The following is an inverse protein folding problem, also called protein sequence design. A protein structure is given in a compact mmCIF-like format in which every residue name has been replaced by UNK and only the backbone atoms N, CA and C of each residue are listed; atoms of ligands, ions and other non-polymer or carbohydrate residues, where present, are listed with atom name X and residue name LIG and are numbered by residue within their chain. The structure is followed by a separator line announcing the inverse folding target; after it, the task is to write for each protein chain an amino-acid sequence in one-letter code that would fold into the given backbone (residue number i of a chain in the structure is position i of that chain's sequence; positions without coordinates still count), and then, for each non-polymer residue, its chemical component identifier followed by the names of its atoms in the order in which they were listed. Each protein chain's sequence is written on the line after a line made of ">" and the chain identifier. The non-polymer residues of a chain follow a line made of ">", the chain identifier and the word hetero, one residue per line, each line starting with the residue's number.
data_IF_969767642597
#
_entry.id   IF_969767642597
#
_cell.length_a   1.000
_cell.length_b   1.000
_cell.length_c   1.000
_cell.angle_alpha   90.00
_cell.angle_beta   90.00
_cell.angle_gamma   90.00
#
_symmetry.space_group_name_H-M   'P 1'
#
loop_
_entity.id
_entity.type
_entity.pdbx_description
1 polymer ?
#
# COMPACT_ATOMS: atom_id res chain seq x y z
N UNK A 1 -25.59 40.79 26.78
CA UNK A 1 -24.99 40.52 25.66
C UNK A 1 -26.15 39.82 24.62
N UNK A 2 -25.97 40.45 23.33
CA UNK A 2 -27.39 40.43 22.70
C UNK A 2 -27.27 38.87 22.50
N UNK A 3 -28.49 38.19 21.87
CA UNK A 3 -28.72 37.31 20.48
C UNK A 3 -27.93 37.17 20.02
N UNK A 4 -27.70 38.02 18.99
CA UNK A 4 -26.86 37.89 17.77
C UNK A 4 -25.89 37.59 17.86
N UNK A 5 -25.19 37.87 18.91
CA UNK A 5 -23.68 37.80 19.14
C UNK A 5 -23.41 36.42 19.48
N UNK A 6 -24.16 35.52 19.79
CA UNK A 6 -24.42 34.51 20.47
C UNK A 6 -24.81 33.45 19.42
N UNK A 7 -25.83 34.26 17.85
CA UNK A 7 -25.54 33.26 17.11
C UNK A 7 -24.51 33.39 16.42
N UNK A 8 -23.89 34.31 15.64
CA UNK A 8 -22.74 34.57 14.77
C UNK A 8 -21.59 34.25 15.44
N UNK A 9 -21.06 33.63 16.65
CA UNK A 9 -20.19 32.53 17.75
C UNK A 9 -20.17 31.09 17.24
N UNK A 10 -21.34 30.84 17.36
CA UNK A 10 -21.96 29.34 16.62
C UNK A 10 -22.07 28.84 15.71
N UNK A 11 -22.29 30.16 14.58
CA UNK A 11 -22.07 29.50 12.87
C UNK A 11 -20.61 29.82 12.17
N UNK A 12 -20.00 30.87 13.12
CA UNK A 12 -18.64 30.67 13.60
C UNK A 12 -17.60 29.44 13.35
N UNK A 13 -17.96 28.86 14.61
CA UNK A 13 -17.75 27.06 15.28
C UNK A 13 -18.49 26.54 14.67
N UNK A 14 -19.38 26.60 13.74
CA UNK A 14 -19.40 25.38 13.25
C UNK A 14 -19.08 25.54 11.42
N UNK A 15 -18.50 26.83 11.35
CA UNK A 15 -18.25 26.73 9.62
C UNK A 15 -16.23 26.34 9.92
N UNK A 16 -15.85 26.65 11.55
CA UNK A 16 -14.23 26.13 11.61
C UNK A 16 -14.69 24.31 12.14
N UNK A 17 -15.65 23.68 12.58
CA UNK A 17 -16.11 22.54 12.45
C UNK A 17 -15.96 21.45 11.25
N UNK A 18 -16.33 22.17 10.35
CA UNK A 18 -16.31 21.77 8.93
C UNK A 18 -15.00 21.91 8.15
N UNK A 19 -14.36 23.04 8.07
CA UNK A 19 -12.98 23.18 7.77
C UNK A 19 -12.42 22.10 8.63
N UNK A 20 -12.13 21.80 10.01
CA UNK A 20 -10.80 21.20 10.44
C UNK A 20 -11.56 19.51 10.43
N UNK A 21 -12.68 19.36 10.37
CA UNK A 21 -13.37 18.03 10.06
C UNK A 21 -12.69 17.23 9.00
N UNK A 22 -12.48 18.23 7.40
CA UNK A 22 -11.69 17.39 6.67
C UNK A 22 -10.36 17.01 7.04
N UNK A 23 -9.79 16.99 8.04
CA UNK A 23 -8.53 16.08 7.72
C UNK A 23 -8.22 15.23 8.37
N UNK A 24 -9.39 14.65 8.89
CA UNK A 24 -9.70 12.89 9.60
C UNK A 24 -8.96 11.94 7.98
N UNK A 25 -7.92 12.11 7.82
CA UNK A 25 -7.07 11.17 7.10
C UNK A 25 -7.48 9.72 7.78
N UNK A 26 -8.22 8.76 7.12
CA UNK A 26 -8.60 7.54 8.17
C UNK A 26 -6.99 6.76 7.32
N UNK A 27 -6.49 6.35 7.79
CA UNK A 27 -5.09 5.00 7.32
C UNK A 27 -6.06 4.08 7.18
N UNK A 28 -6.90 3.77 6.18
CA UNK A 28 -7.54 2.96 5.43
C UNK A 28 -6.63 1.47 5.46
N UNK A 29 -7.33 0.58 5.69
CA UNK A 29 -7.02 -1.05 5.07
C UNK A 29 -7.09 -1.41 3.70
N UNK A 30 -6.14 -0.86 2.37
CA UNK A 30 -6.77 -1.04 0.89
C UNK A 30 -6.92 -2.69 0.47
N UNK A 31 -7.71 -2.56 -0.20
CA UNK A 31 -7.87 -3.93 -0.77
C UNK A 31 -7.43 -4.00 -2.31
N UNK A 32 -7.16 -4.89 -3.70
CA UNK A 32 -6.87 -4.82 -4.55
C UNK A 32 -8.25 -3.66 -5.54
N UNK A 33 -9.18 -3.95 -4.71
CA UNK A 33 -10.54 -3.09 -5.53
C UNK A 33 -10.42 -1.65 -5.40
N UNK A 34 -10.29 -1.21 -3.83
CA UNK A 34 -9.76 0.41 -3.66
C UNK A 34 -8.84 0.81 -4.41
N UNK A 35 -7.82 0.34 -4.46
CA UNK A 35 -6.38 0.67 -5.31
C UNK A 35 -6.90 0.87 -7.04
N UNK A 36 -7.90 -0.16 -7.43
CA UNK A 36 -8.06 -0.03 -8.96
C UNK A 36 -9.08 1.30 -8.99
N UNK A 37 -10.21 1.25 -8.04
CA UNK A 37 -11.07 2.38 -7.84
C UNK A 37 -10.22 3.84 -7.85
N UNK A 38 -9.48 3.84 -6.52
CA UNK A 38 -8.63 5.20 -6.74
C UNK A 38 -7.71 5.77 -7.09
N UNK A 39 -6.34 4.53 -7.46
CA UNK A 39 -5.63 4.79 -8.39
C UNK A 39 -4.93 4.38 -9.63
N UNK A 40 -5.70 3.50 -10.02
CA UNK A 40 -5.31 3.19 -11.68
C UNK A 40 -5.37 4.39 -11.94
N UNK A 41 -4.79 4.56 -13.43
CA UNK A 41 -4.63 5.43 -14.87
C UNK A 41 -4.97 6.63 -13.69
N UNK A 42 -5.34 7.76 -14.51
CA UNK A 42 -5.67 9.18 -14.08
C UNK A 42 -6.17 9.79 -12.95
N UNK A 43 -6.59 8.33 -12.13
CA UNK A 43 -6.85 8.80 -10.98
C UNK A 43 -6.04 8.72 -9.58
N UNK A 44 -5.02 8.18 -9.61
CA UNK A 44 -3.91 8.77 -8.81
C UNK A 44 -3.60 10.40 -8.94
N UNK A 45 -3.28 10.71 -9.66
CA UNK A 45 -3.42 12.52 -9.89
C UNK A 45 -4.66 13.46 -8.68
N UNK A 46 -6.16 12.78 -8.78
CA UNK A 46 -6.52 13.21 -8.12
C UNK A 46 -6.71 12.90 -6.41
N UNK A 47 -6.20 11.67 -5.94
CA UNK A 47 -6.35 10.55 -4.88
C UNK A 47 -5.12 9.91 -4.67
N UNK A 48 -3.94 11.62 -4.72
CA UNK A 48 -2.49 10.90 -4.65
C UNK A 48 -2.14 10.61 -3.10
N UNK A 49 -2.80 11.24 -1.95
CA UNK A 49 -2.37 11.07 -0.62
C UNK A 49 -2.86 9.09 -0.24
N UNK A 50 -4.09 9.01 -0.74
CA UNK A 50 -4.64 7.80 -0.39
C UNK A 50 -4.01 6.93 -1.09
N UNK A 51 -3.58 7.02 -2.68
CA UNK A 51 -2.32 6.09 -3.42
C UNK A 51 -1.14 5.81 -2.89
N UNK A 52 -0.75 7.02 -2.50
CA UNK A 52 0.78 7.10 -1.48
C UNK A 52 0.54 5.98 -0.70
N UNK A 53 -0.19 6.57 -0.02
CA UNK A 53 -0.52 5.30 1.60
C UNK A 53 -0.90 3.82 1.07
N UNK A 54 -1.70 3.35 0.00
CA UNK A 54 -2.29 1.88 -0.25
C UNK A 54 -1.09 1.48 -0.47
N UNK A 55 -0.13 2.00 -1.95
CA UNK A 55 1.10 1.59 -2.33
C UNK A 55 2.04 1.27 -1.63
N UNK A 56 2.56 2.14 -0.44
CA UNK A 56 3.62 1.83 0.86
C UNK A 56 2.82 0.66 1.66
N UNK A 57 1.77 0.57 1.96
CA UNK A 57 1.44 -0.56 2.50
C UNK A 57 1.62 -1.66 1.99
N UNK A 58 1.42 -1.63 0.41
CA UNK A 58 1.18 -2.81 0.01
C UNK A 58 2.78 -3.45 -0.11
N UNK A 59 3.57 -2.54 -0.53
CA UNK A 59 5.06 -2.49 -0.59
C UNK A 59 5.60 -3.28 0.62
N UNK A 60 5.44 -1.97 2.02
CA UNK A 60 5.58 -2.75 3.03
C UNK A 60 5.29 -4.09 3.50
N UNK A 61 3.91 -4.37 3.00
CA UNK A 61 3.59 -5.76 3.91
C UNK A 61 4.65 -7.07 2.83
N UNK A 62 5.00 -6.68 1.74
CA UNK A 62 5.72 -7.50 0.48
C UNK A 62 6.91 -7.83 1.47
N UNK A 63 7.68 -6.62 1.32
CA UNK A 63 9.03 -6.88 2.03
C UNK A 63 9.14 -7.45 3.63
N UNK A 64 8.19 -7.05 4.43
CA UNK A 64 7.71 -7.98 5.86
C UNK A 64 7.57 -8.92 5.55
N UNK A 65 7.15 -9.47 4.56
CA UNK A 65 6.17 -11.30 4.29
C UNK A 65 7.69 -11.81 3.79
N UNK A 66 8.44 -11.19 3.36
CA UNK A 66 9.57 -11.58 2.90
C UNK A 66 10.81 -12.09 4.24
N UNK A 67 11.02 -11.07 4.89
CA UNK A 67 11.34 -10.89 6.00
C UNK A 67 11.14 -11.94 7.04
N UNK A 68 9.90 -11.71 7.34
CA UNK A 68 9.41 -12.29 8.39
C UNK A 68 8.96 -14.05 7.74
N UNK A 69 9.08 -14.55 7.01
CA UNK A 69 9.24 -15.89 6.50
C UNK A 69 10.13 -16.26 6.37
N UNK A 70 11.68 -15.45 5.34
CA UNK A 70 12.91 -15.93 4.85
C UNK A 70 13.83 -15.97 5.91
N UNK A 71 13.63 -14.90 6.76
CA UNK A 71 14.97 -14.39 7.42
C UNK A 71 15.87 -13.33 6.75
N UNK A 72 16.36 -12.24 7.47
CA UNK A 72 16.97 -11.01 7.06
C UNK A 72 17.89 -11.24 5.48
N UNK A 73 18.52 -12.65 5.97
CA UNK A 73 20.15 -12.65 5.15
C UNK A 73 19.32 -13.30 3.26
N UNK A 74 18.34 -13.86 3.31
CA UNK A 74 17.85 -14.90 2.73
C UNK A 74 16.81 -13.65 1.67
N UNK A 75 16.15 -12.80 2.64
CA UNK A 75 15.21 -11.47 2.01
C UNK A 75 16.38 -10.50 1.18
N UNK A 76 17.36 -10.43 1.86
CA UNK A 76 18.20 -9.13 0.98
C UNK A 76 19.04 -10.16 -0.35
N UNK A 77 19.25 -11.26 -0.19
CA UNK A 77 19.47 -12.24 -1.39
C UNK A 77 18.74 -11.75 -2.13
N UNK A 78 17.98 -12.04 -1.96
CA UNK A 78 16.12 -12.18 -2.63
C UNK A 78 15.82 -10.60 -3.51
N UNK A 79 16.16 -9.66 -2.75
CA UNK A 79 15.98 -8.54 -2.99
C UNK A 79 17.13 -8.08 -3.46
N UNK A 80 18.23 -8.86 -4.03
CA UNK A 80 19.58 -8.26 -5.16
C UNK A 80 18.95 -8.97 -6.41
N UNK A 81 18.16 -10.14 -6.50
CA UNK A 81 17.81 -10.32 -7.62
C UNK A 81 16.59 -10.05 -8.31
N UNK A 82 15.85 -9.57 -7.63
CA UNK A 82 15.07 -8.73 -8.25
C UNK A 82 15.12 -7.17 -7.56
N UNK A 83 16.03 -6.62 -7.86
CA UNK A 83 15.91 -4.52 -7.49
C UNK A 83 14.51 -3.75 -7.96
N UNK A 84 13.90 -4.41 -9.33
CA UNK A 84 12.87 -3.71 -9.45
C UNK A 84 11.43 -4.58 -8.22
N UNK A 85 11.48 -4.95 -7.28
CA UNK A 85 10.32 -5.54 -6.19
C UNK A 85 10.61 -4.70 -5.11
N UNK A 86 11.90 -4.11 -5.25
CA UNK A 86 11.91 -2.57 -4.34
C UNK A 86 11.02 -1.19 -5.14
N UNK A 87 9.98 -0.28 -4.19
CA UNK A 87 9.77 0.27 -4.44
C UNK A 87 10.42 1.79 -4.80
N UNK A 88 10.91 1.85 -6.08
CA UNK A 88 11.21 3.38 -6.24
C UNK A 88 11.25 4.44 -6.43
N UNK A 89 10.00 4.81 -6.62
CA UNK A 89 8.46 5.82 -6.39
C UNK A 89 7.52 4.92 -5.89
N UNK A 90 6.27 6.20 -5.27
CA UNK A 90 5.34 5.66 -5.32
C UNK A 90 4.72 5.62 -6.93
N UNK A 91 5.00 6.47 -7.81
CA UNK A 91 4.06 6.40 -9.20
C UNK A 91 4.49 5.33 -10.22
N UNK A 92 5.99 4.67 -9.30
CA UNK A 92 6.02 3.37 -10.63
C UNK A 92 5.54 2.21 -9.60
N UNK A 93 5.59 2.44 -8.67
CA UNK A 93 4.35 1.27 -7.35
C UNK A 93 2.94 1.13 -7.90
N UNK A 94 2.43 2.55 -8.34
CA UNK A 94 1.03 2.42 -8.96
C UNK A 94 0.96 1.41 -10.33
N UNK A 95 2.21 2.22 -11.24
CA UNK A 95 2.24 1.22 -12.51
C UNK A 95 2.70 -0.10 -12.06
N UNK A 96 3.63 -0.60 -11.37
CA UNK A 96 3.59 -1.84 -11.14
C UNK A 96 2.33 -2.58 -10.51
N UNK A 97 1.75 -2.00 -9.23
CA UNK A 97 0.62 -2.68 -8.98
C UNK A 97 -0.54 -2.38 -10.24
N UNK A 98 -0.56 -1.70 -10.68
CA UNK A 98 -1.58 -1.62 -12.32
C UNK A 98 -1.30 -2.75 -13.14
N UNK A 99 -0.25 -3.30 -13.64
CA UNK A 99 0.68 -4.48 -14.04
C UNK A 99 -0.07 -5.57 -13.54
N UNK A 100 -0.10 -5.66 -12.11
CA UNK A 100 -0.32 -7.11 -11.39
C UNK A 100 -1.62 -7.27 -10.79
N UNK A 101 -2.11 -6.30 -10.82
CA UNK A 101 -3.88 -6.40 -10.73
C UNK A 101 -4.54 -6.98 -12.34
N UNK A 102 -4.28 -6.37 -13.40
CA UNK A 102 -4.75 -6.46 -14.88
C UNK A 102 -4.18 -7.61 -14.71
N UNK A 103 -3.24 -8.44 -14.84
CA UNK A 103 -2.62 -9.98 -14.99
C UNK A 103 -2.83 -10.83 -14.12
N UNK A 104 -3.56 -10.47 -12.55
CA UNK A 104 -4.03 -11.27 -11.50
C UNK A 104 -5.04 -10.56 -11.19
N UNK A 105 -6.30 -10.99 -11.88
CA UNK A 105 -7.68 -10.40 -11.55
C UNK A 105 -8.49 -11.00 -10.35
N UNK A 106 -8.32 -12.23 -10.34
CA UNK A 106 -8.69 -12.92 -9.12
C UNK A 106 -8.20 -12.65 -7.82
N UNK A 107 -7.26 -11.55 -7.81
CA UNK A 107 -6.60 -10.97 -6.51
C UNK A 107 -7.23 -9.73 -5.85
N UNK A 108 -8.09 -8.99 -6.73
CA UNK A 108 -9.04 -8.18 -6.69
C UNK A 108 -9.90 -7.83 -5.33
N UNK A 109 -10.54 -8.68 -4.88
CA UNK A 109 -10.87 -8.83 -3.41
C UNK A 109 -10.09 -8.84 -2.43
N UNK A 110 -8.86 -9.02 -2.44
CA UNK A 110 -7.93 -9.70 -1.28
C UNK A 110 -7.32 -8.16 -1.09
N UNK A 111 -6.56 -7.95 0.23
CA UNK A 111 -5.89 -7.15 0.67
C UNK A 111 -5.43 -6.38 -0.09
N UNK A 112 -4.65 -5.07 -0.27
CA UNK A 112 -3.66 -5.23 -1.34
C UNK A 112 -2.28 -5.33 -1.37
N UNK A 113 -1.61 -5.40 -0.11
CA UNK A 113 -0.41 -6.22 0.22
C UNK A 113 -0.27 -7.89 0.50
N UNK A 114 -1.64 -7.83 0.31
CA UNK A 114 -1.51 -9.77 0.42
C UNK A 114 -1.44 -10.00 -1.01
N UNK A 115 -2.35 -9.87 -1.76
CA UNK A 115 -2.63 -9.80 -3.09
C UNK A 115 -1.28 -10.04 -4.10
N UNK A 116 -0.81 -8.41 -3.76
CA UNK A 116 1.08 -8.01 -3.78
C UNK A 116 1.97 -9.21 -4.37
N UNK A 117 1.72 -9.32 -2.32
CA UNK A 117 2.73 -10.66 -2.06
C UNK A 117 2.74 -11.79 -2.92
N UNK A 118 1.85 -12.24 -3.13
CA UNK A 118 0.93 -13.46 -3.42
C UNK A 118 1.40 -13.80 -5.41
N UNK A 119 1.00 -12.33 -5.67
CA UNK A 119 1.62 -12.19 -7.51
C UNK A 119 3.24 -12.29 -7.35
N UNK A 120 4.07 -11.06 -6.61
CA UNK A 120 5.49 -11.59 -6.59
C UNK A 120 6.02 -12.65 -6.24
N UNK A 121 5.54 -13.53 -5.04
CA UNK A 121 6.30 -14.50 -5.10
C UNK A 121 5.96 -16.05 -6.07
N UNK A 122 4.21 -15.97 -6.48
CA UNK A 122 4.69 -17.05 -7.88
C UNK A 122 5.19 -16.14 -8.93
N UNK A 123 5.36 -15.08 -9.06
CA UNK A 123 5.86 -14.85 -11.05
C UNK A 123 7.55 -14.72 -10.49
N UNK A 124 8.00 -14.28 -9.06
CA UNK A 124 9.86 -14.39 -9.13
C UNK A 124 10.06 -15.43 -8.24
N UNK A 125 10.05 -16.23 -7.81
CA UNK A 125 10.67 -17.77 -7.11
C UNK A 125 11.72 -17.19 -6.38
N UNK A 126 12.21 -17.74 -5.15
CA UNK A 126 13.74 -17.51 -4.57
C UNK A 126 14.64 -18.20 -5.36
N UNK A 127 15.57 -17.36 -5.93
CA UNK A 127 16.57 -18.57 -6.62
C UNK A 127 17.25 -19.36 -5.61
N UNK A 128 17.98 -20.57 -6.10
CA UNK A 128 18.43 -21.62 -5.67
C UNK A 128 19.70 -21.15 -4.50
N UNK A 129 20.54 -20.32 -5.25
CA UNK A 129 22.04 -19.39 -4.22
C UNK A 129 21.63 -18.67 -3.14
N UNK A 130 19.92 -18.37 -2.97
CA UNK A 130 19.42 -17.50 -2.20
C UNK A 130 19.27 -18.60 -0.96
N UNK A 131 18.91 -20.31 -1.33
CA UNK A 131 18.23 -20.84 -0.27
C UNK A 131 18.99 -21.63 0.91
N UNK A 132 20.53 -21.34 0.33
CA UNK A 132 21.49 -21.39 1.39
C UNK A 132 21.41 -20.69 2.79
N UNK A 133 21.07 -19.40 2.70
CA UNK A 133 20.80 -18.25 3.93
C UNK A 133 19.69 -18.55 4.50
N UNK A 134 18.48 -19.38 4.36
CA UNK A 134 17.17 -19.55 5.07
C UNK A 134 17.53 -20.00 6.28
N UNK A 135 16.61 -19.60 6.87
CA UNK A 135 16.79 -19.81 8.71
C UNK A 135 16.36 -20.78 8.87
N UNK A 136 17.21 -21.18 10.06
CA UNK A 136 15.98 -22.43 10.68
C UNK A 136 15.00 -22.49 11.15
N UNK A 137 14.17 -23.66 11.11
CA UNK A 137 12.43 -23.33 11.10
C UNK A 137 11.80 -23.24 10.32
N UNK A 138 12.41 -22.19 9.10
CA UNK A 138 11.53 -21.82 8.22
C UNK A 138 10.77 -23.04 7.18
N UNK A 139 9.62 -23.10 6.60
CA UNK A 139 8.94 -23.74 5.38
C UNK A 139 9.05 -23.40 4.66
N UNK A 140 9.70 -23.17 3.45
CA UNK A 140 9.56 -22.41 2.10
C UNK A 140 8.92 -23.54 0.93
#
# INVERSE_FOLDING_TARGET
>A
MSITLLLNKRIFLLALCFMVGKSIYSAGIYTGKDFILECKDQRYIRNQDICNTAVTQAFASYMVSIELLAGEKLAKCYRSYYPFLEKKSVKDGVLFLTKQYNENPELTPHLLGFGFSVAMYSKYPIPSKCIKFKQSGVLI
#
